data_IF_047544156177
#
_entry.id   IF_047544156177
#
_cell.length_a   1.000
_cell.length_b   1.000
_cell.length_c   1.000
_cell.angle_alpha   90.00
_cell.angle_beta   90.00
_cell.angle_gamma   90.00
#
_symmetry.space_group_name_H-M   'P 1'
#
loop_
_entity.id
_entity.type
_entity.pdbx_description
1 polymer ?
#
# COMPACT_ATOMS: atom_id res chain seq x y z
N UNK A 1 -7.31 -21.82 4.95
CA UNK A 1 -8.20 -23.07 4.28
C UNK A 1 -9.34 -23.56 4.59
N UNK A 2 -9.76 -24.06 5.58
CA UNK A 2 -10.82 -24.28 6.70
C UNK A 2 -11.96 -23.33 6.78
N UNK A 3 -11.68 -21.92 7.12
CA UNK A 3 -12.58 -20.92 6.72
C UNK A 3 -13.21 -20.36 5.74
N UNK A 4 -12.39 -20.77 4.41
CA UNK A 4 -12.79 -20.50 2.96
C UNK A 4 -14.35 -21.54 2.66
N UNK A 5 -14.47 -22.19 3.61
CA UNK A 5 -16.00 -22.91 4.13
C UNK A 5 -16.93 -22.22 4.44
N UNK A 6 -16.31 -21.34 5.85
CA UNK A 6 -17.51 -20.58 6.40
C UNK A 6 -18.76 -19.88 5.43
N UNK A 7 -17.64 -19.20 4.28
CA UNK A 7 -18.90 -18.35 4.20
C UNK A 7 -19.01 -18.89 1.92
N UNK A 8 -18.28 -19.85 1.63
CA UNK A 8 -18.54 -20.55 0.19
C UNK A 8 -20.18 -21.38 0.47
N UNK A 9 -20.89 -21.60 1.52
CA UNK A 9 -21.28 -22.72 1.93
C UNK A 9 -22.78 -22.06 1.12
N UNK A 10 -23.40 -20.51 1.23
CA UNK A 10 -23.91 -19.66 0.05
C UNK A 10 -24.69 -19.89 -0.86
N UNK A 11 -23.03 -20.31 -1.91
CA UNK A 11 -23.35 -20.56 -3.60
C UNK A 11 -23.61 -22.11 -3.44
N UNK A 12 -24.33 -22.93 -2.70
CA UNK A 12 -24.69 -24.08 -3.24
C UNK A 12 -25.78 -24.67 -3.30
N UNK A 13 -27.07 -23.94 -4.00
CA UNK A 13 -27.84 -25.15 -4.25
C UNK A 13 -29.13 -24.84 -3.86
N UNK A 14 -30.40 -24.49 -4.51
CA UNK A 14 -31.84 -24.73 -3.76
C UNK A 14 -32.28 -26.06 -4.18
N UNK A 15 -32.32 -26.97 -2.99
CA UNK A 15 -32.68 -28.36 -3.10
C UNK A 15 -33.80 -27.90 -3.00
N UNK A 16 -34.42 -28.13 -3.84
CA UNK A 16 -36.27 -28.68 -4.39
C UNK A 16 -36.60 -30.09 -3.62
N UNK A 17 -36.71 -30.12 -2.19
CA UNK A 17 -37.25 -31.18 -1.46
C UNK A 17 -38.52 -31.47 -1.88
N UNK A 18 -38.92 -32.66 -2.50
CA UNK A 18 -39.98 -33.32 -2.64
C UNK A 18 -40.72 -33.53 -1.27
N UNK A 19 -41.99 -33.60 -1.05
CA UNK A 19 -43.07 -33.32 -0.27
C UNK A 19 -42.94 -35.24 0.48
N UNK A 20 -42.47 -35.17 1.69
CA UNK A 20 -42.54 -36.17 2.66
C UNK A 20 -42.80 -36.28 3.56
N UNK A 21 -44.51 -36.96 3.81
CA UNK A 21 -45.18 -36.69 5.29
C UNK A 21 -44.34 -37.47 6.40
N UNK A 22 -43.84 -36.78 7.54
CA UNK A 22 -43.70 -37.87 8.42
C UNK A 22 -42.19 -38.33 9.23
N UNK A 23 -41.78 -36.94 9.63
CA UNK A 23 -40.21 -37.00 10.52
C UNK A 23 -40.98 -35.97 12.08
N UNK A 24 -40.45 -36.60 12.92
CA UNK A 24 -40.83 -36.13 14.44
C UNK A 24 -40.27 -35.41 14.53
N UNK A 25 -40.31 -33.76 14.69
CA UNK A 25 -39.55 -32.47 15.31
C UNK A 25 -39.08 -33.68 16.81
N UNK A 26 -38.18 -33.60 17.13
CA UNK A 26 -37.17 -33.84 18.11
C UNK A 26 -37.10 -32.41 18.52
N UNK A 27 -37.88 -31.39 19.47
CA UNK A 27 -37.75 -30.34 20.02
C UNK A 27 -36.45 -30.14 21.05
N UNK A 28 -35.45 -29.59 20.28
CA UNK A 28 -34.27 -29.20 21.25
C UNK A 28 -34.78 -28.05 22.04
N UNK A 29 -34.23 -28.07 23.79
CA UNK A 29 -34.31 -27.17 24.22
C UNK A 29 -34.49 -25.55 23.75
N UNK A 30 -36.06 -25.43 24.48
CA UNK A 30 -36.19 -23.47 23.73
C UNK A 30 -35.02 -22.54 24.27
N UNK A 31 -34.64 -22.83 22.45
CA UNK A 31 -33.17 -21.98 22.51
C UNK A 31 -34.24 -20.45 22.05
N UNK A 32 -34.17 -19.53 22.91
CA UNK A 32 -34.98 -18.04 22.34
C UNK A 32 -34.21 -17.64 21.40
N UNK A 33 -34.69 -18.26 20.02
CA UNK A 33 -34.10 -17.98 18.97
C UNK A 33 -34.88 -16.89 18.05
N UNK A 34 -33.77 -16.07 17.60
CA UNK A 34 -35.25 -14.42 17.22
C UNK A 34 -36.06 -15.18 16.35
N UNK A 35 -37.25 -14.30 16.81
CA UNK A 35 -38.52 -13.97 15.35
C UNK A 35 -38.38 -12.78 14.69
N UNK A 36 -37.61 -12.68 13.71
CA UNK A 36 -37.30 -11.94 12.10
C UNK A 36 -38.77 -11.44 11.61
N UNK A 37 -38.96 -9.94 11.96
CA UNK A 37 -40.27 -9.43 11.65
C UNK A 37 -39.92 -7.69 10.49
N UNK A 38 -38.80 -8.03 9.42
CA UNK A 38 -38.46 -6.83 8.32
C UNK A 38 -39.22 -5.62 8.24
N UNK A 39 -40.19 -6.32 8.33
CA UNK A 39 -41.67 -5.23 7.65
C UNK A 39 -42.71 -6.15 8.14
N UNK A 40 -43.91 -4.63 8.91
CA UNK A 40 -45.25 -5.63 8.94
C UNK A 40 -46.13 -6.66 8.18
N UNK A 41 -45.95 -7.62 8.78
CA UNK A 41 -47.12 -8.77 8.29
C UNK A 41 -45.95 -9.93 7.66
N UNK A 42 -44.45 -9.39 7.35
CA UNK A 42 -43.62 -10.70 7.32
C UNK A 42 -43.10 -10.84 8.46
N UNK A 43 -42.68 -12.04 8.28
CA UNK A 43 -42.02 -12.94 9.35
C UNK A 43 -41.24 -14.02 8.90
N UNK A 44 -39.87 -13.88 9.32
CA UNK A 44 -39.08 -15.14 9.39
C UNK A 44 -38.48 -15.54 10.81
N UNK A 45 -38.03 -16.80 10.87
CA UNK A 45 -37.53 -17.01 12.35
C UNK A 45 -36.20 -18.42 12.04
N UNK A 46 -35.43 -18.21 13.11
CA UNK A 46 -34.84 -18.98 13.13
C UNK A 46 -34.68 -20.18 13.75
N UNK A 47 -34.76 -21.83 13.05
CA UNK A 47 -34.50 -22.91 14.09
C UNK A 47 -33.59 -23.37 14.18
N UNK A 48 -33.08 -24.14 15.22
CA UNK A 48 -32.26 -25.29 15.52
C UNK A 48 -32.69 -26.31 15.11
N UNK A 49 -31.76 -26.99 14.37
CA UNK A 49 -32.10 -28.30 13.64
C UNK A 49 -30.85 -29.45 14.19
N UNK A 50 -31.14 -30.23 13.89
CA UNK A 50 -30.13 -31.67 14.11
C UNK A 50 -28.85 -31.01 13.08
N UNK A 51 -29.35 -30.64 12.09
CA UNK A 51 -28.02 -30.77 11.17
C UNK A 51 -27.40 -28.96 10.93
N UNK A 52 -27.68 -28.32 12.01
CA UNK A 52 -27.43 -27.06 12.62
C UNK A 52 -28.33 -25.81 12.73
N UNK A 53 -27.96 -24.70 12.04
CA UNK A 53 -29.28 -23.83 12.22
C UNK A 53 -29.53 -23.29 10.69
N UNK A 54 -31.04 -22.99 11.19
CA UNK A 54 -31.79 -22.95 9.32
C UNK A 54 -32.76 -21.58 9.66
N UNK A 55 -32.33 -20.86 8.66
CA UNK A 55 -33.30 -19.62 8.71
C UNK A 55 -34.50 -20.09 7.72
N UNK A 56 -35.68 -19.85 8.26
CA UNK A 56 -37.30 -19.82 7.88
C UNK A 56 -38.04 -18.68 7.07
N UNK A 57 -37.61 -18.51 5.91
CA UNK A 57 -37.90 -17.94 4.85
C UNK A 57 -39.27 -17.08 5.36
N UNK A 58 -40.04 -16.15 4.89
CA UNK A 58 -41.63 -15.86 5.32
C UNK A 58 -42.45 -16.75 4.13
N UNK A 59 -41.61 -17.35 3.05
CA UNK A 59 -42.19 -18.54 2.16
C UNK A 59 -42.62 -19.62 2.55
N UNK A 60 -41.77 -19.73 3.61
CA UNK A 60 -41.33 -21.15 4.10
C UNK A 60 -40.84 -21.98 3.77
N UNK A 61 -39.21 -21.36 2.56
CA UNK A 61 -38.34 -21.84 2.51
C UNK A 61 -37.22 -21.90 3.18
N UNK A 62 -36.37 -22.51 3.16
CA UNK A 62 -34.89 -22.46 4.31
C UNK A 62 -33.72 -22.17 3.81
N UNK A 63 -33.56 -21.45 4.29
CA UNK A 63 -31.56 -21.17 4.42
C UNK A 63 -30.71 -21.75 5.21
N UNK A 64 -29.83 -22.82 5.15
CA UNK A 64 -28.94 -23.26 5.71
C UNK A 64 -28.20 -21.65 6.41
N UNK A 65 -27.83 -21.57 7.62
CA UNK A 65 -27.22 -20.35 8.48
C UNK A 65 -25.91 -21.25 8.83
N UNK A 66 -25.36 -22.15 9.35
CA UNK A 66 -24.42 -23.01 10.14
C UNK A 66 -24.97 -25.01 9.86
N UNK A 67 -24.29 -25.58 9.00
CA UNK A 67 -23.92 -26.53 9.86
C UNK A 67 -23.83 -27.64 10.92
N UNK A 68 -24.03 -28.99 11.39
CA UNK A 68 -23.67 -29.59 12.17
C UNK A 68 -22.13 -29.75 12.70
N UNK A 69 -21.15 -29.99 11.23
CA UNK A 69 -19.79 -30.28 11.42
C UNK A 69 -18.93 -28.97 11.98
N UNK A 70 -19.84 -27.20 11.66
CA UNK A 70 -18.94 -26.57 11.99
C UNK A 70 -19.26 -25.95 13.64
N UNK A 71 -20.39 -26.29 13.97
CA UNK A 71 -21.18 -26.39 15.88
C UNK A 71 -20.02 -26.98 16.62
N UNK A 72 -18.95 -27.94 16.52
CA UNK A 72 -18.42 -28.72 17.13
C UNK A 72 -17.11 -28.21 17.41
N UNK A 73 -16.88 -27.27 16.05
CA UNK A 73 -15.51 -26.41 16.54
C UNK A 73 -15.92 -24.88 17.01
N UNK A 74 -16.76 -24.66 17.62
CA UNK A 74 -16.89 -23.38 18.04
C UNK A 74 -16.76 -23.25 19.58
N UNK A 75 -16.45 -22.09 19.97
CA UNK A 75 -15.81 -21.70 21.93
C UNK A 75 -17.16 -20.72 21.90
N UNK A 76 -18.50 -21.19 22.31
CA UNK A 76 -19.27 -20.35 23.27
C UNK A 76 -20.55 -20.56 22.14
N UNK A 77 -21.58 -19.84 22.53
CA UNK A 77 -23.19 -19.98 21.82
C UNK A 77 -22.88 -18.97 20.72
N UNK A 78 -23.80 -19.63 19.16
CA UNK A 78 -23.99 -18.93 18.34
C UNK A 78 -24.93 -17.62 18.54
N UNK A 79 -24.34 -16.29 17.96
CA UNK A 79 -25.39 -14.99 18.72
C UNK A 79 -26.07 -15.00 17.47
N UNK A 80 -27.11 -14.28 17.42
CA UNK A 80 -27.99 -13.56 16.50
C UNK A 80 -28.09 -12.04 16.89
N UNK A 81 -28.44 -11.31 16.00
CA UNK A 81 -28.41 -10.04 15.97
C UNK A 81 -29.26 -9.10 15.07
N UNK A 82 -30.49 -8.43 14.88
CA UNK A 82 -30.61 -7.70 14.33
C UNK A 82 -30.60 -6.63 13.68
N UNK A 83 -31.00 -6.08 13.08
CA UNK A 83 -30.50 -4.78 12.41
C UNK A 83 -30.71 -4.37 11.23
N UNK A 84 -30.88 -3.16 10.99
CA UNK A 84 -30.68 -2.54 9.38
C UNK A 84 -28.64 -2.23 9.03
N UNK A 85 -28.35 -3.64 7.96
CA UNK A 85 -26.94 -3.11 8.17
C UNK A 85 -26.56 -2.53 6.51
N UNK A 86 -27.45 -2.85 5.29
CA UNK A 86 -27.36 -2.19 4.52
C UNK A 86 -27.84 -0.65 4.55
N UNK A 87 -28.70 -0.32 5.65
CA UNK A 87 -29.20 1.32 5.69
C UNK A 87 -30.05 1.28 4.56
N UNK A 88 -31.07 0.49 4.32
CA UNK A 88 -32.34 0.75 3.27
C UNK A 88 -33.90 0.85 4.02
N UNK A 89 -33.65 0.74 5.24
CA UNK A 89 -34.76 1.20 6.19
C UNK A 89 -35.77 -0.29 6.38
N UNK A 90 -35.15 -1.72 6.04
CA UNK A 90 -35.59 -2.71 6.48
C UNK A 90 -34.84 -3.54 7.76
N UNK A 91 -35.34 -4.53 8.52
CA UNK A 91 -34.62 -5.15 9.83
C UNK A 91 -33.90 -6.30 9.00
N UNK A 92 -32.88 -6.66 9.00
CA UNK A 92 -31.59 -7.39 8.33
C UNK A 92 -31.42 -8.41 9.53
N UNK A 93 -30.72 -9.58 9.51
CA UNK A 93 -30.13 -10.16 10.68
C UNK A 93 -28.45 -9.90 10.26
N UNK A 94 -27.76 -10.81 11.60
CA UNK A 94 -26.57 -11.11 11.16
C UNK A 94 -26.32 -12.66 12.43
N UNK A 95 -25.52 -13.40 11.92
CA UNK A 95 -25.10 -14.68 12.90
C UNK A 95 -23.81 -14.53 13.19
N UNK A 96 -23.49 -14.69 14.11
CA UNK A 96 -22.07 -14.29 14.83
C UNK A 96 -21.73 -15.72 15.82
N UNK A 97 -20.39 -15.86 15.53
CA UNK A 97 -19.63 -17.50 16.09
C UNK A 97 -18.32 -17.27 16.15
N UNK A 98 -18.20 -17.61 17.15
CA UNK A 98 -16.51 -17.71 17.65
C UNK A 98 -15.89 -19.15 17.55
N UNK A 99 -14.68 -19.29 16.63
CA UNK A 99 -14.14 -20.24 16.89
C UNK A 99 -13.05 -20.65 17.54
N UNK A 100 -12.66 -22.13 18.28
CA UNK A 100 -11.99 -22.50 19.47
C UNK A 100 -10.48 -21.63 19.32
N UNK A 101 -10.30 -20.94 20.22
CA UNK A 101 -8.61 -20.17 19.89
C UNK A 101 -8.70 -19.11 19.00
N UNK A 102 -10.05 -18.48 18.76
CA UNK A 102 -9.59 -17.03 18.31
C UNK A 102 -10.42 -15.93 19.02
N UNK A 103 -9.59 -14.86 19.30
CA UNK A 103 -10.29 -13.74 20.28
C UNK A 103 -11.45 -12.79 19.02
N UNK A 104 -11.02 -13.51 18.38
CA UNK A 104 -12.44 -12.68 17.06
C UNK A 104 -13.90 -13.69 16.47
N UNK A 105 -14.61 -12.60 16.45
CA UNK A 105 -15.97 -12.92 16.14
C UNK A 105 -16.30 -12.94 14.89
N UNK A 106 -16.92 -14.31 14.37
CA UNK A 106 -17.16 -14.23 12.70
C UNK A 106 -18.26 -14.02 12.63
N UNK A 107 -18.95 -13.29 11.88
CA UNK A 107 -20.04 -12.49 11.25
C UNK A 107 -20.61 -12.94 9.72
N UNK A 108 -21.62 -13.47 9.78
CA UNK A 108 -22.30 -13.73 8.40
C UNK A 108 -23.59 -12.77 8.70
N UNK A 109 -23.48 -11.52 7.57
CA UNK A 109 -24.90 -10.98 7.58
C UNK A 109 -26.03 -11.54 6.53
N UNK A 110 -26.97 -11.45 6.61
CA UNK A 110 -28.40 -11.82 5.87
C UNK A 110 -29.36 -10.68 5.82
N UNK A 111 -28.96 -10.06 4.11
CA UNK A 111 -29.75 -8.60 3.72
C UNK A 111 -31.39 -9.32 3.60
N UNK A 112 -32.11 -8.47 3.80
CA UNK A 112 -33.65 -8.44 3.87
C UNK A 112 -34.14 -8.25 2.72
N UNK A 113 -34.90 -8.46 1.23
CA UNK A 113 -35.05 -8.04 -0.08
C UNK A 113 -36.48 -7.84 0.12
N UNK A 114 -36.88 -6.53 -0.16
CA UNK A 114 -38.60 -6.02 0.28
C UNK A 114 -39.11 -6.73 -1.01
N UNK A 115 -38.63 -6.58 -2.13
CA UNK A 115 -39.29 -6.97 -3.26
C UNK A 115 -39.33 -8.40 -3.74
N UNK A 116 -38.45 -9.22 -3.06
CA UNK A 116 -38.67 -10.84 -2.96
C UNK A 116 -39.39 -11.42 -1.60
N UNK A 117 -39.21 -10.81 -0.45
CA UNK A 117 -39.85 -11.08 0.34
C UNK A 117 -39.13 -12.06 1.17
N UNK A 118 -37.67 -12.20 1.16
CA UNK A 118 -36.40 -12.87 1.69
C UNK A 118 -35.20 -12.69 1.85
N UNK A 119 -34.81 -13.16 3.05
CA UNK A 119 -33.08 -12.73 2.86
C UNK A 119 -32.33 -13.59 2.38
N UNK A 120 -31.72 -12.73 2.10
CA UNK A 120 -29.95 -13.57 0.93
C UNK A 120 -28.59 -13.23 1.86
N UNK A 121 -28.06 -14.16 1.52
CA UNK A 121 -26.69 -13.93 2.47
C UNK A 121 -25.66 -12.66 2.06
N UNK A 122 -24.98 -11.81 2.71
CA UNK A 122 -24.16 -11.08 1.64
C UNK A 122 -23.05 -11.58 1.85
N UNK A 123 -22.37 -11.43 0.34
CA UNK A 123 -21.52 -12.44 -0.27
C UNK A 123 -20.08 -11.16 -0.38
N UNK A 124 -19.08 -11.49 0.56
CA UNK A 124 -17.81 -10.94 0.21
C UNK A 124 -17.30 -11.77 -0.93
N UNK A 125 -16.98 -11.00 -2.32
CA UNK A 125 -16.40 -11.38 -3.42
C UNK A 125 -14.83 -11.78 -2.67
N UNK A 126 -14.35 -13.17 -3.84
CA UNK A 126 -13.19 -13.00 -3.39
C UNK A 126 -11.77 -11.72 -3.65
N UNK A 127 -12.04 -11.13 -4.38
CA UNK A 127 -11.54 -9.77 -5.03
C UNK A 127 -11.32 -9.40 -3.74
N UNK A 128 -12.24 -8.97 -3.06
CA UNK A 128 -12.91 -7.95 -1.90
C UNK A 128 -11.95 -8.28 -0.79
N UNK A 129 -12.37 -10.01 -0.56
CA UNK A 129 -11.74 -10.46 0.46
C UNK A 129 -10.17 -10.59 0.60
N UNK A 130 -10.17 -10.74 -0.49
CA UNK A 130 -8.24 -10.49 -1.16
C UNK A 130 -7.78 -9.20 -0.45
N UNK A 131 -8.37 -7.89 -0.49
CA UNK A 131 -8.00 -6.93 -0.19
C UNK A 131 -8.74 -6.32 1.37
N UNK A 132 -9.50 -7.00 2.45
CA UNK A 132 -9.85 -6.96 3.43
C UNK A 132 -8.70 -7.53 4.61
N UNK A 133 -8.26 -6.90 6.02
CA UNK A 133 -7.48 -7.25 6.88
C UNK A 133 -7.56 -8.59 7.08
N UNK A 134 -8.69 -9.29 7.25
CA UNK A 134 -8.70 -10.44 7.93
C UNK A 134 -9.98 -11.33 6.64
N UNK A 135 -9.83 -10.95 5.57
CA UNK A 135 -10.23 -11.43 4.51
C UNK A 135 -11.86 -11.27 4.25
N UNK A 136 -12.31 -11.53 5.42
CA UNK A 136 -13.58 -11.65 6.03
C UNK A 136 -14.32 -10.76 6.90
N UNK A 137 -15.78 -10.93 7.12
CA UNK A 137 -15.78 -10.19 8.05
C UNK A 137 -15.80 -10.82 9.74
N UNK A 138 -15.31 -9.87 10.42
CA UNK A 138 -15.43 -9.91 12.00
C UNK A 138 -15.65 -9.00 12.86
N UNK A 139 -16.10 -9.44 14.04
CA UNK A 139 -16.46 -8.29 15.24
C UNK A 139 -17.05 -6.98 14.93
N UNK A 140 -18.24 -7.86 13.78
CA UNK A 140 -18.80 -6.24 13.26
C UNK A 140 -19.46 -5.29 13.82
N UNK A 141 -19.40 -4.11 13.59
CA UNK A 141 -20.01 -3.23 14.02
C UNK A 141 -21.27 -1.79 13.03
N UNK A 142 -22.18 -1.67 13.43
CA UNK A 142 -23.04 -0.43 12.42
C UNK A 142 -22.46 0.75 13.01
N UNK A 143 -22.27 1.67 11.73
CA UNK A 143 -22.46 2.99 12.22
C UNK A 143 -23.09 3.80 10.96
N UNK A 144 -24.41 4.15 12.17
CA UNK A 144 -25.59 4.43 11.50
C UNK A 144 -25.67 6.00 11.21
N UNK A 145 -24.91 6.86 11.50
CA UNK A 145 -24.42 8.07 11.17
C UNK A 145 -23.94 8.64 9.80
N UNK A 146 -22.90 7.57 9.38
CA UNK A 146 -22.37 7.39 7.96
C UNK A 146 -23.11 6.43 7.19
N UNK A 147 -24.13 5.16 7.76
CA UNK A 147 -24.46 4.18 6.74
C UNK A 147 -23.80 2.99 6.30
N UNK A 148 -22.62 3.09 7.38
CA UNK A 148 -21.40 1.93 6.75
C UNK A 148 -21.21 1.22 7.93
N UNK A 149 -20.47 -0.26 7.81
CA UNK A 149 -20.55 -1.18 8.92
C UNK A 149 -19.34 -1.44 9.16
N UNK A 150 -18.67 -1.16 10.25
CA UNK A 150 -17.06 -1.57 10.97
C UNK A 150 -16.90 -3.17 10.94
N UNK A 151 -16.00 -4.02 10.35
CA UNK A 151 -15.42 -5.21 10.38
C UNK A 151 -14.23 -4.71 11.11
N UNK A 152 -13.85 -5.84 11.81
CA UNK A 152 -12.53 -5.77 12.88
C UNK A 152 -12.31 -7.32 13.50
N UNK A 153 -10.86 -7.09 13.38
CA UNK A 153 -9.87 -8.27 14.15
C UNK A 153 -8.68 -7.85 14.27
N UNK A 154 -8.24 -8.82 15.56
CA UNK A 154 -6.88 -8.77 16.19
C UNK A 154 -5.85 -9.73 15.71
N UNK A 155 -4.96 -9.14 14.55
CA UNK A 155 -4.24 -10.33 13.42
C UNK A 155 -3.08 -9.57 14.41
N UNK A 156 -2.16 -10.45 14.96
CA UNK A 156 -1.15 -10.56 15.55
C UNK A 156 -1.04 -10.18 17.08
N UNK A 157 -2.75 -10.17 17.85
CA UNK A 157 -2.64 -9.36 19.19
C UNK A 157 -2.35 -8.42 19.65
N UNK A 158 -1.40 -7.21 18.90
CA UNK A 158 -0.89 -5.72 19.22
C UNK A 158 -1.64 -5.27 19.02
N UNK A 159 -2.52 -5.08 17.46
CA UNK A 159 -3.14 -4.29 17.16
C UNK A 159 -4.66 -4.67 16.32
N UNK A 160 -5.79 -3.99 16.76
CA UNK A 160 -6.84 -4.38 15.93
C UNK A 160 -6.83 -3.81 14.60
N UNK A 161 -7.33 -4.67 13.41
CA UNK A 161 -6.97 -4.15 12.08
C UNK A 161 -8.96 -3.64 12.06
N UNK A 162 -8.72 -2.83 11.13
CA UNK A 162 -10.09 -2.67 10.98
C UNK A 162 -10.35 -2.39 9.46
N UNK A 163 -11.69 -2.69 8.85
CA UNK A 163 -12.23 -1.99 7.37
C UNK A 163 -13.97 -1.20 7.94
N UNK A 164 -13.99 -0.69 7.20
CA UNK A 164 -14.97 0.13 7.10
C UNK A 164 -15.69 0.17 5.22
N UNK A 165 -16.95 -0.20 5.44
CA UNK A 165 -17.21 -0.82 4.15
C UNK A 165 -19.00 -0.55 4.62
N UNK A 166 -18.80 -0.22 2.82
CA UNK A 166 -20.35 0.11 2.59
C UNK A 166 -21.64 -0.74 1.91
N UNK A 167 -22.74 -1.42 1.90
CA UNK A 167 -23.20 -1.94 1.07
C UNK A 167 -24.29 -1.18 0.73
N UNK A 168 -24.22 -1.88 -0.98
CA UNK A 168 -25.17 -1.15 -1.58
C UNK A 168 -26.69 -1.47 -1.88
N UNK A 169 -27.50 -1.17 -2.23
CA UNK A 169 -29.09 -2.11 -2.57
C UNK A 169 -28.72 -3.28 -3.06
N UNK A 170 -27.86 -3.11 -4.24
CA UNK A 170 -27.42 -4.11 -5.05
C UNK A 170 -26.96 -5.20 -4.34
N UNK A 171 -26.73 -5.17 -3.30
CA UNK A 171 -25.83 -5.48 -1.92
C UNK A 171 -24.35 -5.69 -2.30
N UNK A 172 -23.93 -4.99 -2.96
CA UNK A 172 -22.49 -4.94 -3.67
C UNK A 172 -21.85 -4.33 -2.74
N UNK A 173 -20.49 -4.88 -2.00
CA UNK A 173 -20.08 -4.22 -1.01
C UNK A 173 -18.72 -3.49 -1.47
N UNK A 174 -18.34 -2.47 -0.97
CA UNK A 174 -17.19 -1.43 -0.91
C UNK A 174 -16.44 -1.47 0.47
N UNK A 175 -15.21 -1.41 -0.31
CA UNK A 175 -14.11 -0.47 1.12
C UNK A 175 -14.12 0.86 1.00
N UNK A 176 -14.81 1.25 1.93
CA UNK A 176 -14.45 2.94 2.30
C UNK A 176 -13.45 3.20 2.79
N UNK A 177 -12.93 2.77 3.71
CA UNK A 177 -11.47 2.79 5.30
C UNK A 177 -11.05 1.75 5.58
N UNK A 178 -9.78 1.75 5.46
CA UNK A 178 -8.85 0.40 6.20
C UNK A 178 -7.56 1.11 6.79
N UNK A 179 -7.30 0.62 8.05
CA UNK A 179 -6.52 0.40 8.77
C UNK A 179 -5.11 -0.15 8.43
N UNK A 180 -4.22 0.51 8.40
CA UNK A 180 -2.89 -0.37 7.55
C UNK A 180 -2.23 -0.28 8.91
N UNK A 181 -0.60 -1.28 8.82
CA UNK A 181 0.28 -0.82 9.24
C UNK A 181 1.09 -0.04 9.27
N UNK A 182 2.15 0.01 9.52
CA UNK A 182 3.01 1.39 9.69
C UNK A 182 3.71 0.20 8.26
N UNK A 183 4.01 1.30 7.18
CA UNK A 183 4.90 0.93 6.07
C UNK A 183 6.15 1.68 6.00
N UNK A 184 7.55 1.12 5.55
CA UNK A 184 8.47 1.31 5.08
C UNK A 184 8.20 1.65 3.36
N UNK A 185 8.28 3.13 3.26
CA UNK A 185 8.57 3.42 1.91
C UNK A 185 9.93 3.02 1.21
N UNK A 186 9.96 1.99 0.92
CA UNK A 186 10.81 1.45 -0.26
C UNK A 186 11.58 2.25 -1.30
N UNK A 187 12.89 2.46 -1.36
CA UNK A 187 13.50 3.81 -2.25
C UNK A 187 13.27 4.72 -1.46
N UNK A 188 14.50 5.81 -2.26
CA UNK A 188 14.41 7.48 -1.87
C UNK A 188 13.08 7.80 -1.91
N UNK A 189 13.00 8.45 -1.01
CA UNK A 189 13.52 9.10 0.15
C UNK A 189 13.20 7.74 1.11
N UNK A 190 13.84 7.45 1.45
CA UNK A 190 13.36 6.14 3.39
C UNK A 190 12.56 6.67 4.44
N UNK A 191 11.83 6.51 3.88
CA UNK A 191 10.49 7.13 4.87
C UNK A 191 9.33 6.32 5.59
N UNK A 192 8.97 6.26 6.40
CA UNK A 192 8.00 5.55 7.58
C UNK A 192 6.66 6.13 7.10
N UNK A 193 5.77 5.49 6.86
CA UNK A 193 4.19 5.87 6.86
C UNK A 193 4.19 5.10 8.34
N UNK A 194 3.45 5.89 9.23
CA UNK A 194 3.10 4.78 10.53
C UNK A 194 2.24 4.52 9.65
N UNK A 195 1.53 3.54 10.99
CA UNK A 195 -0.28 2.79 11.13
C UNK A 195 -1.33 4.18 11.18
N UNK A 196 -1.80 3.94 9.83
CA UNK A 196 -2.56 4.82 9.28
C UNK A 196 -3.99 4.08 8.88
N UNK A 197 -5.53 4.81 8.88
CA UNK A 197 -6.81 4.73 8.18
C UNK A 197 -6.54 5.24 6.79
N UNK A 198 -6.63 4.54 5.63
CA UNK A 198 -6.89 4.57 4.43
C UNK A 198 -7.72 5.01 4.01
N UNK A 199 -8.25 5.91 3.12
CA UNK A 199 -9.54 6.28 2.91
C UNK A 199 -9.90 5.56 1.04
N UNK A 200 -10.82 4.97 0.74
CA UNK A 200 -10.58 4.91 -0.79
C UNK A 200 -11.56 5.90 -1.61
N UNK A 201 -11.76 5.85 -3.01
CA UNK A 201 -12.77 6.05 -3.76
C UNK A 201 -13.51 5.35 -4.08
N UNK A 202 -14.64 5.50 -5.03
CA UNK A 202 -15.92 4.15 -5.55
C UNK A 202 -15.37 3.23 -6.01
N UNK A 203 -13.73 3.74 -7.11
CA UNK A 203 -13.14 2.81 -7.96
C UNK A 203 -12.28 1.67 -7.28
N UNK A 204 -12.09 2.26 -5.81
CA UNK A 204 -11.23 1.57 -4.91
C UNK A 204 -9.58 2.34 -4.98
N UNK A 205 -9.38 2.84 -5.57
CA UNK A 205 -7.97 3.88 -5.07
C UNK A 205 -8.17 4.49 -3.94
N UNK A 206 -6.90 4.18 -3.48
CA UNK A 206 -6.71 5.39 -2.45
C UNK A 206 -6.76 6.67 -2.76
N UNK A 207 -7.29 7.58 -1.70
CA UNK A 207 -6.97 8.87 -2.15
C UNK A 207 -6.65 9.97 -1.00
N UNK A 208 -6.77 9.08 0.48
CA UNK A 208 -6.32 9.72 1.46
C UNK A 208 -5.52 8.90 2.37
N UNK A 209 -4.40 8.98 3.22
CA UNK A 209 -4.01 8.43 4.62
C UNK A 209 -3.77 9.12 5.45
N UNK A 210 -4.32 8.51 6.86
CA UNK A 210 -4.41 9.64 8.18
C UNK A 210 -3.88 8.67 8.92
N UNK A 211 -2.94 9.10 9.43
CA UNK A 211 -1.81 8.71 11.02
C UNK A 211 -2.76 8.15 11.53
N UNK A 212 -2.73 6.99 12.33
CA UNK A 212 -3.76 6.22 13.91
C UNK A 212 -2.54 6.74 14.75
N UNK A 213 -2.47 8.12 15.48
CA UNK A 213 -1.87 7.70 16.48
C UNK A 213 -2.08 6.93 17.78
N UNK A 214 -1.04 6.56 18.66
CA UNK A 214 -1.78 6.15 19.99
C UNK A 214 -0.93 7.60 21.05
N UNK A 215 0.01 8.39 20.51
CA UNK A 215 0.48 9.67 20.97
C UNK A 215 0.40 10.44 19.91
N UNK A 216 0.87 11.88 19.99
CA UNK A 216 0.92 12.60 19.38
C UNK A 216 2.70 12.88 19.25
N UNK A 217 3.48 12.24 19.56
CA UNK A 217 4.77 12.06 19.65
C UNK A 217 5.46 11.45 18.51
N UNK A 218 4.93 10.90 17.98
CA UNK A 218 5.69 9.83 16.93
C UNK A 218 5.61 10.68 15.67
N UNK A 219 5.18 11.49 15.25
CA UNK A 219 4.35 12.34 14.61
C UNK A 219 5.64 13.38 13.45
N UNK A 220 6.69 13.37 14.17
CA UNK A 220 7.40 14.77 13.40
C UNK A 220 8.12 14.54 12.34
N UNK A 221 8.61 15.20 11.45
CA UNK A 221 9.04 15.24 10.53
C UNK A 221 10.01 16.75 10.77
N UNK A 222 11.30 16.52 9.94
CA UNK A 222 12.23 17.65 10.22
C UNK A 222 12.08 18.16 8.66
N UNK A 223 12.23 19.20 8.41
CA UNK A 223 12.23 19.54 6.99
C UNK A 223 13.60 19.66 6.47
N UNK A 224 14.06 18.61 5.66
CA UNK A 224 15.98 18.78 4.93
C UNK A 224 16.07 19.70 3.98
N UNK A 225 15.16 20.24 3.63
CA UNK A 225 15.63 21.59 2.50
C UNK A 225 15.37 22.91 3.16
N UNK A 226 16.59 23.26 2.64
CA UNK A 226 16.72 25.05 2.86
C UNK A 226 15.35 26.20 2.81
N UNK A 227 14.51 25.60 1.52
CA UNK A 227 13.23 26.05 1.27
C UNK A 227 12.47 25.23 1.00
N UNK A 228 11.13 24.91 1.46
CA UNK A 228 10.10 23.90 1.07
C UNK A 228 9.35 24.57 0.58
N UNK A 229 8.36 24.51 -0.59
CA UNK A 229 7.02 25.01 -0.62
C UNK A 229 5.91 24.46 -0.22
N UNK A 230 5.40 25.19 0.62
CA UNK A 230 3.80 25.01 0.98
C UNK A 230 2.47 25.00 -0.14
N UNK A 231 1.66 23.78 -0.40
CA UNK A 231 0.98 24.21 -0.97
C UNK A 231 -0.96 23.69 -0.30
N UNK A 232 -1.73 24.52 -1.01
CA UNK A 232 -2.91 24.17 -0.74
C UNK A 232 -3.51 22.92 -0.23
N UNK A 233 -3.51 22.02 -1.53
CA UNK A 233 -3.80 20.60 -1.90
C UNK A 233 -2.53 19.92 -2.50
N UNK A 234 -2.91 18.67 -2.90
CA UNK A 234 -1.98 17.94 -3.22
C UNK A 234 -1.60 17.71 -4.93
N UNK A 235 -1.78 19.18 -5.08
CA UNK A 235 -0.93 19.61 -6.43
C UNK A 235 0.06 20.96 -6.58
N UNK A 236 1.03 20.49 -7.70
CA UNK A 236 2.11 21.31 -7.90
C UNK A 236 0.89 22.63 -8.53
N UNK A 237 0.37 22.74 -9.02
CA UNK A 237 -0.49 23.99 -9.47
C UNK A 237 -0.92 24.64 -7.94
N UNK A 238 -1.33 24.00 -7.12
CA UNK A 238 -1.65 25.17 -5.80
C UNK A 238 -0.52 25.25 -4.59
N UNK A 239 0.51 25.70 -5.28
CA UNK A 239 1.78 26.64 -4.85
C UNK A 239 1.50 27.64 -3.98
N UNK A 240 1.04 27.88 -2.95
CA UNK A 240 0.92 29.43 -1.81
C UNK A 240 2.46 29.67 -1.99
N UNK A 241 2.26 31.46 -1.80
CA UNK A 241 3.63 32.18 -1.30
C UNK A 241 4.38 31.47 0.29
N UNK A 242 4.01 30.40 0.71
CA UNK A 242 3.92 30.24 1.68
C UNK A 242 5.39 29.40 1.95
N UNK A 243 6.55 29.24 3.30
CA UNK A 243 7.17 28.31 2.97
C UNK A 243 7.34 27.79 4.36
N UNK A 244 8.60 26.30 4.30
CA UNK A 244 8.88 26.07 5.62
C UNK A 244 10.39 25.90 4.94
N UNK A 245 11.88 26.10 6.30
CA UNK A 245 13.17 26.43 6.67
C UNK A 245 13.51 25.02 7.19
N UNK A 246 14.73 24.93 6.66
CA UNK A 246 15.01 23.68 6.96
C UNK A 246 15.59 23.55 8.60
N UNK A 247 15.30 22.53 9.35
CA UNK A 247 15.27 22.01 10.60
C UNK A 247 14.10 22.62 11.56
N UNK A 248 12.74 22.83 10.44
CA UNK A 248 11.47 23.24 11.10
C UNK A 248 10.71 21.77 11.57
N UNK A 249 10.34 21.68 12.51
CA UNK A 249 10.20 20.47 13.10
C UNK A 249 8.10 20.65 12.61
N UNK A 250 7.84 19.60 12.49
CA UNK A 250 6.24 19.75 11.58
C UNK A 250 5.93 18.52 11.93
N UNK A 251 4.41 18.42 12.48
CA UNK A 251 3.53 16.70 12.28
C UNK A 251 2.82 16.75 11.39
N UNK A 252 3.20 15.08 10.97
CA UNK A 252 2.09 14.41 9.87
C UNK A 252 1.28 14.30 10.45
N UNK A 253 0.20 14.94 9.02
CA UNK A 253 -1.38 14.87 9.10
C UNK A 253 -2.33 13.53 8.15
N UNK A 254 -1.63 13.74 7.05
CA UNK A 254 -1.87 12.66 6.19
C UNK A 254 -0.72 12.59 5.03
N UNK A 255 -1.25 11.48 4.35
CA UNK A 255 -0.82 11.41 2.93
C UNK A 255 -1.68 11.09 1.65
N UNK A 256 -1.21 11.84 0.68
CA UNK A 256 -1.60 11.58 -0.20
C UNK A 256 -0.88 10.63 -1.87
N UNK A 257 -0.60 9.24 -1.52
CA UNK A 257 0.37 8.52 -1.97
C UNK A 257 1.23 8.86 -1.50
N UNK A 258 2.60 8.44 -2.19
CA UNK A 258 4.24 8.30 -1.68
C UNK A 258 4.75 9.92 -2.05
N UNK A 259 3.49 10.81 -2.98
CA UNK A 259 4.24 12.11 -3.29
C UNK A 259 3.94 12.79 -2.69
N UNK A 260 2.96 12.98 -1.65
CA UNK A 260 2.30 14.21 -1.05
C UNK A 260 2.38 14.09 0.47
N UNK A 261 2.17 14.74 1.67
CA UNK A 261 2.32 14.44 2.86
C UNK A 261 1.87 16.31 3.54
N UNK A 262 0.29 16.18 4.11
CA UNK A 262 -0.05 17.22 4.95
C UNK A 262 0.52 16.72 6.10
N UNK A 263 1.01 18.09 6.63
CA UNK A 263 1.55 19.05 7.81
C UNK A 263 0.99 19.97 8.65
N UNK A 264 1.21 19.54 10.06
CA UNK A 264 0.86 20.72 10.46
C UNK A 264 2.08 21.26 11.55
N UNK A 265 1.98 22.76 11.20
CA UNK A 265 3.43 23.41 11.63
C UNK A 265 3.10 24.51 12.29
N UNK A 266 3.86 25.34 13.59
CA UNK A 266 3.80 26.73 13.95
C UNK A 266 4.40 27.33 13.03
N UNK A 267 3.24 28.83 13.49
CA UNK A 267 3.58 30.19 12.89
C UNK A 267 3.34 30.77 13.76
N UNK A 268 3.94 32.55 13.77
CA UNK A 268 3.75 33.56 14.46
C UNK A 268 2.27 33.73 15.01
N UNK A 269 1.69 33.32 14.35
CA UNK A 269 -0.05 33.77 14.54
C UNK A 269 -0.46 32.57 15.47
N UNK A 270 0.13 31.15 15.44
CA UNK A 270 -0.50 29.92 15.79
C UNK A 270 -0.04 28.97 14.85
N UNK A 271 -1.09 27.06 15.15
CA UNK A 271 -0.95 26.48 14.37
C UNK A 271 -1.69 26.64 13.31
N UNK A 272 -0.65 26.09 11.81
CA UNK A 272 -1.78 25.97 10.46
C UNK A 272 -1.33 24.71 10.46
N UNK A 273 -1.89 24.13 9.12
CA UNK A 273 -1.47 23.36 7.93
C UNK A 273 -1.40 23.62 6.97
N UNK A 274 -0.34 22.63 5.96
CA UNK A 274 -0.31 22.59 4.32
C UNK A 274 0.50 21.26 3.88
N UNK A 275 0.20 21.43 2.74
CA UNK A 275 0.70 20.19 1.70
C UNK A 275 2.14 20.49 1.37
N UNK A 276 2.86 19.62 1.41
CA UNK A 276 4.42 19.78 0.64
C UNK A 276 4.66 18.28 -0.21
N UNK A 277 5.51 18.45 -1.21
CA UNK A 277 5.79 17.24 -2.07
C UNK A 277 6.88 16.50 -1.61
N UNK A 278 6.69 15.12 -1.45
CA UNK A 278 8.13 14.76 -1.02
C UNK A 278 9.01 14.44 -1.72
N UNK A 279 8.77 14.48 -3.38
CA UNK A 279 9.59 14.69 -4.67
C UNK A 279 9.98 16.05 -4.25
N UNK A 280 9.92 16.89 -4.11
CA UNK A 280 10.82 18.68 -4.29
C UNK A 280 11.35 18.62 -2.48
N UNK A 281 10.84 17.68 -1.69
CA UNK A 281 11.62 17.73 -0.12
C UNK A 281 12.69 16.74 -0.92
N UNK A 282 13.05 16.08 -1.47
CA UNK A 282 14.00 14.65 -1.48
C UNK A 282 14.73 14.94 -2.95
N UNK A 283 14.36 15.89 -3.55
CA UNK A 283 15.15 15.68 -4.50
C UNK A 283 16.57 16.09 -4.98
N UNK A 284 17.28 15.13 -5.34
CA UNK A 284 19.08 14.52 -5.34
C UNK A 284 19.52 16.24 -5.65
N UNK A 285 19.08 16.44 -6.90
CA UNK A 285 19.91 17.45 -7.55
C UNK A 285 20.22 18.71 -7.07
N UNK A 286 18.93 19.36 -6.08
CA UNK A 286 18.92 20.03 -5.27
C UNK A 286 19.40 20.34 -3.98
N UNK A 287 19.30 18.54 -3.53
CA UNK A 287 19.87 18.51 -2.15
C UNK A 287 21.36 18.69 -2.63
N UNK A 288 21.83 18.08 -3.20
CA UNK A 288 23.20 18.58 -3.36
C UNK A 288 23.94 19.99 -3.68
N UNK A 289 22.89 20.70 -4.08
CA UNK A 289 23.32 22.33 -4.05
C UNK A 289 23.30 23.10 -2.18
N UNK A 290 22.29 22.38 -1.89
CA UNK A 290 21.90 22.66 -0.38
C UNK A 290 22.81 22.41 0.75
N UNK A 291 23.80 21.24 0.09
CA UNK A 291 24.01 20.53 1.50
C UNK A 291 26.20 20.86 0.86
N UNK A 292 26.28 20.87 -0.70
CA UNK A 292 27.92 21.10 -0.84
C UNK A 292 28.29 19.43 -0.72
N UNK A 293 29.62 19.25 -1.21
CA UNK A 293 30.65 18.26 -0.90
C UNK A 293 31.39 18.21 0.06
N UNK A 294 30.31 17.67 1.19
CA UNK A 294 30.37 17.93 2.57
C UNK A 294 31.55 16.34 2.93
N UNK A 295 32.52 15.95 3.80
CA UNK A 295 33.36 14.77 3.68
C UNK A 295 32.44 13.57 3.74
N UNK A 296 32.16 12.53 2.89
CA UNK A 296 31.76 11.78 3.28
C UNK A 296 32.57 10.04 3.26
N UNK A 297 31.87 9.05 4.38
CA UNK A 297 32.20 8.17 4.72
C UNK A 297 32.56 7.31 3.04
N UNK A 298 32.07 7.23 2.51
CA UNK A 298 32.21 6.20 0.92
C UNK A 298 32.23 7.76 0.02
N UNK A 299 33.22 6.98 -1.19
CA UNK A 299 33.44 7.69 -2.59
C UNK A 299 32.98 6.90 -3.47
N UNK A 300 32.74 7.80 -4.23
CA UNK A 300 31.80 7.55 -5.37
C UNK A 300 32.38 7.92 -6.62
N UNK A 301 33.37 6.89 -7.85
CA UNK A 301 34.21 7.38 -8.40
C UNK A 301 33.77 7.08 -9.77
N UNK A 302 33.86 7.93 -10.80
CA UNK A 302 33.56 7.83 -11.81
C UNK A 302 34.36 8.42 -13.23
N UNK A 303 34.98 6.69 -14.00
CA UNK A 303 35.79 6.88 -14.78
C UNK A 303 35.47 6.82 -16.87
N UNK A 304 35.34 8.20 -17.17
CA UNK A 304 35.16 8.57 -18.37
C UNK A 304 36.17 7.67 -19.18
N UNK A 305 35.66 6.99 -20.36
CA UNK A 305 36.92 6.70 -20.98
C UNK A 305 36.50 7.33 -22.76
N UNK A 306 35.83 8.03 -22.81
CA UNK A 306 35.64 9.02 -24.29
C UNK A 306 36.42 9.98 -24.69
N UNK A 307 37.60 9.62 -23.52
CA UNK A 307 38.95 9.98 -24.46
C UNK A 307 39.90 9.00 -24.94
N UNK A 308 39.64 7.67 -24.92
CA UNK A 308 39.83 6.44 -25.02
C UNK A 308 40.35 6.30 -26.52
N UNK A 309 41.56 6.32 -27.24
CA UNK A 309 41.73 6.35 -28.89
C UNK A 309 41.64 4.97 -29.28
N UNK A 310 41.33 3.64 -28.56
CA UNK A 310 41.11 2.50 -28.90
C UNK A 310 39.89 1.95 -28.90
N UNK A 311 38.95 1.72 -29.88
CA UNK A 311 37.88 1.12 -29.63
C UNK A 311 36.64 1.92 -29.62
N UNK A 312 36.87 3.66 -29.89
CA UNK A 312 36.17 5.02 -29.41
C UNK A 312 34.45 4.85 -29.37
N UNK A 313 34.67 3.94 -30.34
CA UNK A 313 33.09 3.75 -30.48
C UNK A 313 32.41 3.00 -29.30
N UNK A 314 33.08 1.94 -28.81
CA UNK A 314 32.86 1.00 -27.07
C UNK A 314 32.86 1.89 -26.44
N UNK A 315 34.41 2.43 -26.72
CA UNK A 315 34.28 3.05 -25.10
C UNK A 315 34.08 4.57 -25.04
N UNK A 316 33.15 5.16 -26.12
CA UNK A 316 32.49 6.57 -25.48
C UNK A 316 31.25 6.32 -25.03
N UNK A 317 30.92 5.32 -24.83
CA UNK A 317 29.42 4.58 -24.45
C UNK A 317 29.49 3.75 -22.93
N UNK A 318 30.69 3.69 -22.44
CA UNK A 318 31.72 2.86 -21.22
C UNK A 318 31.50 3.82 -20.41
N UNK A 319 31.51 3.48 -18.76
CA UNK A 319 32.41 4.27 -17.59
C UNK A 319 31.82 3.28 -16.78
N UNK A 320 33.07 3.16 -16.31
CA UNK A 320 33.20 2.75 -14.66
C UNK A 320 32.55 3.00 -13.73
N UNK A 321 31.93 2.56 -13.26
CA UNK A 321 31.70 3.43 -11.44
C UNK A 321 32.09 2.59 -10.53
N UNK A 322 32.56 3.12 -9.22
CA UNK A 322 33.77 2.80 -8.31
C UNK A 322 33.32 2.96 -7.25
N UNK A 323 32.89 2.34 -6.26
CA UNK A 323 32.26 2.90 -4.46
C UNK A 323 33.57 2.49 -3.98
N UNK A 324 34.52 3.46 -2.76
CA UNK A 324 35.62 3.15 -2.11
C UNK A 324 34.61 3.24 -0.43
N UNK A 325 35.41 2.98 0.59
CA UNK A 325 34.83 3.34 1.92
C UNK A 325 36.30 3.85 2.25
N UNK A 326 36.44 4.90 2.50
CA UNK A 326 37.71 5.87 2.81
C UNK A 326 37.82 6.16 4.31
N UNK A 327 36.46 5.58 5.00
CA UNK A 327 36.23 5.40 6.43
C UNK A 327 36.86 4.00 7.35
N UNK A 328 36.70 4.37 9.16
CA UNK A 328 37.27 3.04 9.64
C UNK A 328 35.88 2.13 9.68
N UNK A 329 34.67 2.38 8.99
CA UNK A 329 33.78 1.24 9.85
C UNK A 329 33.27 0.48 8.55
N UNK A 330 32.77 -0.86 8.40
CA UNK A 330 32.32 -1.39 7.46
C UNK A 330 30.84 -0.43 6.99
N UNK A 331 30.58 -0.21 5.73
CA UNK A 331 29.43 0.39 5.90
C UNK A 331 28.32 -0.31 4.97
N UNK A 332 27.46 -0.65 5.49
CA UNK A 332 26.32 -1.53 4.68
C UNK A 332 25.30 -0.61 3.93
N UNK A 333 25.48 -1.14 2.69
CA UNK A 333 23.98 -0.70 1.77
C UNK A 333 22.96 -1.50 1.79
N UNK A 334 21.74 -1.97 2.44
CA UNK A 334 21.04 -2.86 2.68
C UNK A 334 19.86 -1.80 1.86
N UNK A 335 19.55 -2.43 0.95
CA UNK A 335 18.34 -1.57 -0.01
C UNK A 335 18.53 -0.37 -0.74
N UNK A 336 20.34 -0.38 -0.92
CA UNK A 336 20.64 1.35 -1.69
C UNK A 336 20.05 1.11 -2.95
N UNK A 337 20.49 2.56 -3.78
CA UNK A 337 19.90 3.06 -4.55
C UNK A 337 20.88 3.28 -5.73
N UNK A 338 21.32 3.47 -6.68
CA UNK A 338 22.12 4.05 -7.61
C UNK A 338 21.10 4.80 -8.50
N UNK A 339 21.78 6.50 -8.73
CA UNK A 339 20.77 7.64 -9.16
C UNK A 339 21.90 7.97 -10.21
N UNK A 340 21.09 8.86 -11.40
CA UNK A 340 21.73 9.61 -11.99
C UNK A 340 21.11 11.03 -12.18
N UNK A 341 21.74 12.15 -12.25
CA UNK A 341 21.65 13.76 -12.44
C UNK A 341 22.00 13.89 -13.57
N UNK A 342 21.28 14.30 -14.54
CA UNK A 342 21.59 14.51 -16.14
C UNK A 342 20.85 16.28 -16.02
N UNK A 343 22.31 16.90 -15.68
CA UNK A 343 22.32 18.38 -16.17
C UNK A 343 22.41 18.83 -17.69
N UNK A 344 21.14 19.39 -18.39
CA UNK A 344 21.90 19.89 -19.83
C UNK A 344 22.20 20.99 -19.53
N UNK A 345 22.30 21.24 -20.99
CA UNK A 345 23.15 22.61 -21.15
C UNK A 345 22.84 24.27 -20.90
N UNK A 346 21.49 24.36 -20.66
CA UNK A 346 20.82 25.51 -20.08
C UNK A 346 20.97 25.01 -18.03
N UNK A 347 21.44 24.03 -17.53
CA UNK A 347 21.22 24.36 -16.17
C UNK A 347 19.99 23.50 -15.24
N UNK A 348 18.77 22.95 -16.54
CA UNK A 348 18.05 22.34 -16.39
C UNK A 348 18.69 20.64 -15.91
N UNK A 349 17.74 20.60 -14.47
CA UNK A 349 18.67 18.76 -13.84
C UNK A 349 17.70 18.12 -13.74
N UNK A 350 17.39 16.95 -14.06
CA UNK A 350 16.36 15.65 -14.01
C UNK A 350 16.93 14.32 -13.18
N UNK A 351 16.62 14.03 -12.01
CA UNK A 351 17.18 12.82 -11.42
C UNK A 351 16.51 11.70 -12.30
N UNK A 352 17.36 10.89 -12.11
CA UNK A 352 16.80 9.11 -12.60
C UNK A 352 17.36 8.29 -11.78
N UNK A 353 16.57 7.05 -11.36
CA UNK A 353 16.81 5.84 -11.02
C UNK A 353 17.47 5.14 -11.55
N UNK A 354 18.58 4.31 -11.86
CA UNK A 354 19.34 3.66 -12.32
C UNK A 354 19.11 2.04 -12.02
N UNK A 355 19.16 1.67 -10.73
CA UNK A 355 19.16 0.60 -10.64
C UNK A 355 18.78 0.35 -8.66
N UNK A 356 18.65 -0.81 -8.15
CA UNK A 356 18.79 -1.15 -6.38
C UNK A 356 20.49 -1.89 -6.69
N UNK A 357 20.57 -1.42 -5.35
CA UNK A 357 22.14 -2.10 -5.03
C UNK A 357 21.43 -2.74 -3.74
N UNK A 358 21.37 -4.19 -3.96
CA UNK A 358 21.16 -5.09 -2.69
C UNK A 358 22.33 -5.72 -2.58
N UNK A 359 22.40 -5.54 -0.44
CA UNK A 359 23.06 -6.32 0.27
C UNK A 359 24.57 -6.37 0.36
N UNK A 360 24.81 -4.72 0.11
CA UNK A 360 26.87 -4.44 -0.24
C UNK A 360 27.18 -4.51 1.01
N UNK A 361 28.19 -4.70 1.50
CA UNK A 361 28.42 -4.38 2.55
C UNK A 361 30.48 -4.30 2.25
N UNK A 362 30.72 -3.00 2.12
CA UNK A 362 32.01 -2.36 2.12
C UNK A 362 32.90 -2.09 3.49
N UNK A 363 33.93 -3.37 3.37
CA UNK A 363 34.28 -2.77 4.39
C UNK A 363 35.51 -1.70 4.61
N UNK A 364 36.53 -1.22 5.65
CA UNK A 364 37.02 -0.35 5.55
C UNK A 364 38.42 -0.28 4.45
N UNK A 365 38.70 0.84 4.05
CA UNK A 365 39.51 0.77 2.98
C UNK A 365 39.80 0.23 1.78
N UNK A 366 38.01 -0.28 1.50
CA UNK A 366 37.98 -1.41 0.19
C UNK A 366 37.16 -0.51 -0.96
N UNK A 367 37.69 -1.19 -2.17
CA UNK A 367 36.87 -0.51 -3.29
C UNK A 367 36.11 -1.28 -3.96
N UNK A 368 34.71 -1.07 -4.70
CA UNK A 368 34.22 -2.28 -5.34
C UNK A 368 33.73 -1.18 -6.82
N UNK A 369 33.93 -1.78 -7.63
CA UNK A 369 32.91 -1.75 -9.11
C UNK A 369 31.75 -2.28 -9.14
N UNK A 370 30.52 -0.98 -9.62
CA UNK A 370 29.48 -1.44 -8.98
C UNK A 370 28.75 -1.18 -10.35
N UNK A 371 29.66 -0.65 -11.35
CA UNK A 371 29.06 -1.01 -12.83
C UNK A 371 30.54 -0.47 -13.85
N UNK A 372 30.82 -1.12 -14.75
CA UNK A 372 31.56 -1.44 -16.08
C UNK A 372 31.05 -1.69 -17.69
N UNK A 373 29.71 -1.26 -17.67
CA UNK A 373 29.08 -2.22 -18.68
C UNK A 373 29.00 -1.05 -19.52
N UNK A 374 28.86 -1.17 -21.00
CA UNK A 374 28.59 0.30 -21.97
C UNK A 374 27.28 0.62 -21.91
N UNK A 375 26.31 1.86 -22.08
CA UNK A 375 25.13 1.85 -22.74
C UNK A 375 25.03 1.37 -23.82
N UNK A 376 23.76 0.71 -24.24
CA UNK A 376 22.93 -0.77 -25.04
C UNK A 376 21.89 0.23 -25.37
N UNK A 377 21.91 0.04 -26.43
CA UNK A 377 20.21 0.05 -27.17
C UNK A 377 19.75 -1.28 -27.12
N UNK A 378 18.65 -1.90 -26.60
CA UNK A 378 18.19 -3.08 -27.02
C UNK A 378 16.61 -2.87 -26.74
N UNK A 379 15.61 -3.25 -28.02
CA UNK A 379 14.27 -3.83 -28.06
C UNK A 379 13.64 -2.07 -28.19
N UNK A 380 15.15 -0.92 -28.84
CA UNK A 380 14.38 0.34 -29.05
C UNK A 380 14.58 1.07 -27.54
N UNK A 381 15.16 0.84 -26.88
CA UNK A 381 15.06 1.24 -25.18
C UNK A 381 17.02 1.42 -25.02
N UNK A 382 17.29 2.93 -24.48
CA UNK A 382 18.56 2.58 -24.13
C UNK A 382 18.88 2.13 -22.59
N UNK A 383 19.90 1.00 -22.58
CA UNK A 383 19.97 0.29 -21.21
C UNK A 383 21.30 0.68 -21.06
N UNK A 384 21.32 -0.39 -19.82
CA UNK A 384 23.46 -0.90 -18.74
C UNK A 384 22.70 -2.11 -18.54
N UNK A 385 23.53 -3.34 -18.81
CA UNK A 385 23.49 -4.33 -18.27
C UNK A 385 23.86 -4.17 -16.35
N UNK A 386 22.85 -4.39 -15.87
CA UNK A 386 23.01 -5.15 -14.33
C UNK A 386 22.14 -6.17 -13.51
N UNK A 387 23.23 -7.28 -13.75
CA UNK A 387 22.36 -8.55 -13.45
C UNK A 387 22.02 -8.36 -11.86
N UNK A 388 20.74 -8.95 -11.66
CA UNK A 388 19.77 -9.01 -10.22
C UNK A 388 20.17 -11.05 -9.84
N UNK A 389 20.86 -10.90 -8.90
CA UNK A 389 20.67 -12.34 -8.09
C UNK A 389 20.87 -13.48 -9.38
N UNK A 390 21.79 -13.18 -9.94
CA UNK A 390 22.76 -13.59 -11.57
C UNK A 390 21.73 -13.86 -12.39
N UNK A 391 20.45 -13.28 -12.76
CA UNK A 391 19.95 -13.09 -13.70
C UNK A 391 20.22 -12.02 -14.66
N UNK A 392 20.50 -12.02 -15.95
CA UNK A 392 20.60 -11.49 -16.64
C UNK A 392 19.78 -10.29 -16.55
N UNK A 393 19.73 -9.20 -16.44
CA UNK A 393 18.80 -7.79 -16.10
C UNK A 393 19.64 -6.59 -16.76
N UNK A 394 18.59 -5.30 -17.12
CA UNK A 394 19.12 -4.73 -17.72
C UNK A 394 18.07 -3.01 -17.14
N UNK A 395 18.81 -2.18 -17.07
CA UNK A 395 18.11 -0.76 -16.26
C UNK A 395 17.85 0.24 -17.51
N UNK A 396 17.00 0.83 -17.66
CA UNK A 396 16.73 2.02 -18.51
C UNK A 396 17.40 3.22 -18.35
N UNK A 397 18.90 3.39 -18.91
CA UNK A 397 19.49 4.32 -18.44
C UNK A 397 19.33 5.88 -18.26
N UNK A 398 18.38 6.34 -19.63
CA UNK A 398 17.50 7.83 -19.46
C UNK A 398 16.71 7.60 -18.83
N UNK A 399 16.23 8.77 -18.09
CA UNK A 399 14.63 9.08 -18.08
C UNK A 399 13.97 9.18 -19.00
N UNK A 400 12.40 8.94 -18.80
CA UNK A 400 11.89 8.87 -19.57
C UNK A 400 11.10 10.08 -20.11
N UNK A 401 11.08 10.73 -21.63
CA UNK A 401 10.59 11.82 -21.94
C UNK A 401 12.08 12.68 -21.95
N UNK A 402 12.84 12.38 -21.54
CA UNK A 402 14.56 13.64 -22.07
C UNK A 402 14.23 14.06 -23.33
N UNK A 403 14.59 15.55 -23.19
CA UNK A 403 14.54 15.75 -24.31
C UNK A 403 15.70 16.03 -25.00
N UNK A 404 16.31 16.20 -26.50
CA UNK A 404 17.07 15.97 -27.23
C UNK A 404 18.07 17.06 -26.56
N UNK A 405 19.55 16.60 -26.18
CA UNK A 405 20.57 17.38 -26.25
C UNK A 405 21.79 16.88 -25.31
N UNK A 406 22.69 17.75 -25.08
CA UNK A 406 23.57 17.13 -24.49
C UNK A 406 23.80 17.26 -22.95
N UNK A 407 24.05 16.42 -22.41
CA UNK A 407 24.04 16.24 -20.64
C UNK A 407 25.38 16.07 -19.92
N UNK A 408 25.79 16.47 -18.84
CA UNK A 408 26.44 15.89 -18.15
C UNK A 408 25.78 15.31 -16.78
N UNK A 409 26.19 14.17 -16.25
CA UNK A 409 25.54 13.32 -15.71
C UNK A 409 26.60 13.01 -14.87
N UNK A 410 25.75 13.22 -13.55
CA UNK A 410 26.65 12.49 -11.88
C UNK A 410 26.15 11.56 -11.33
N UNK A 411 26.41 10.44 -10.75
CA UNK A 411 26.04 9.33 -10.24
C UNK A 411 25.79 9.54 -8.57
N UNK A 412 24.91 9.21 -8.26
CA UNK A 412 24.53 9.40 -6.49
C UNK A 412 24.25 8.14 -5.79
N UNK A 413 24.38 7.84 -4.80
CA UNK A 413 23.90 6.27 -4.14
C UNK A 413 23.36 7.29 -2.83
N UNK A 414 22.23 6.35 -2.82
CA UNK A 414 21.25 6.82 -1.95
C UNK A 414 21.30 5.13 -0.74
N UNK A 415 21.04 5.17 0.43
CA UNK A 415 20.55 3.99 1.39
C UNK A 415 20.23 4.51 2.47
N UNK A 416 19.37 3.67 3.01
CA UNK A 416 18.53 3.55 4.39
C UNK A 416 19.39 4.24 5.66
N UNK A 417 20.72 3.04 5.67
CA UNK A 417 22.05 3.30 6.58
C UNK A 417 22.37 4.38 6.31
N UNK A 418 23.03 5.51 5.47
CA UNK A 418 23.39 6.38 4.80
C UNK A 418 22.68 7.75 5.60
N UNK A 419 24.03 8.19 5.90
CA UNK A 419 23.44 9.66 6.74
C UNK A 419 22.97 10.47 5.49
N UNK A 420 23.51 10.56 4.81
CA UNK A 420 23.29 11.55 3.28
C UNK A 420 23.36 11.26 2.09
N UNK A 421 22.66 11.38 0.83
CA UNK A 421 23.31 10.76 -0.69
C UNK A 421 24.78 11.13 -0.41
N UNK A 422 25.44 9.87 -1.30
CA UNK A 422 26.53 10.10 -1.94
C UNK A 422 26.80 10.28 -3.33
N UNK A 423 27.43 11.51 -3.29
CA UNK A 423 27.27 11.91 -5.29
C UNK A 423 28.81 11.72 -5.68
N UNK A 424 28.87 11.72 -6.64
CA UNK A 424 30.20 11.42 -7.67
C UNK A 424 31.27 12.69 -7.57
N UNK A 425 32.26 12.70 -7.60
CA UNK A 425 33.26 13.51 -7.57
C UNK A 425 32.90 14.19 -8.84
N UNK A 426 33.28 12.96 -9.93
CA UNK A 426 33.40 13.56 -11.35
C UNK A 426 32.13 13.34 -12.33
N UNK A 427 31.86 14.09 -13.35
CA UNK A 427 30.68 13.79 -14.35
C UNK A 427 31.07 13.39 -15.68
N UNK A 428 30.46 12.73 -16.32
CA UNK A 428 30.58 12.23 -17.49
C UNK A 428 29.61 13.15 -18.66
N UNK A 429 30.07 13.55 -19.82
CA UNK A 429 29.22 13.92 -20.88
C UNK A 429 28.64 12.97 -21.93
N UNK A 430 27.06 13.19 -22.42
CA UNK A 430 26.68 11.92 -23.17
C UNK A 430 26.05 13.04 -23.90
N UNK A 431 25.34 12.71 -25.06
CA UNK A 431 24.21 13.19 -25.90
C UNK A 431 23.10 11.85 -25.72
N UNK A 432 22.01 12.53 -25.36
CA UNK A 432 20.60 12.47 -26.16
C UNK A 432 20.12 12.41 -27.12
N UNK A 433 19.32 11.31 -28.11
CA UNK A 433 19.92 10.08 -27.80
C UNK A 433 21.83 10.02 -28.23
N UNK A 434 21.85 8.97 -27.94
CA UNK A 434 23.73 8.75 -27.77
C UNK A 434 23.71 7.92 -28.97
N UNK A 435 24.59 8.30 -29.76
CA UNK A 435 24.94 7.80 -31.30
C UNK A 435 25.71 6.35 -31.14
N UNK A 436 25.02 5.51 -30.86
CA UNK A 436 25.83 4.17 -30.52
C UNK A 436 25.83 3.45 -31.78
N UNK A 437 27.09 2.76 -31.80
CA UNK A 437 27.59 1.62 -32.95
C UNK A 437 26.67 0.27 -32.93
N UNK A 438 26.76 -0.41 -34.25
CA UNK A 438 25.86 -1.97 -34.61
C UNK A 438 26.42 -2.73 -33.24
N UNK A 439 27.38 -2.71 -33.05
CA UNK A 439 28.13 -3.72 -31.96
C UNK A 439 27.07 -3.50 -30.63
N UNK A 440 26.70 -2.34 -30.09
CA UNK A 440 25.80 -1.95 -29.27
C UNK A 440 24.18 -2.11 -29.00
N UNK A 441 24.21 -1.86 -30.78
CA UNK A 441 22.52 -2.14 -30.74
C UNK A 441 22.25 -3.43 -31.21
N UNK A 442 21.41 -4.10 -29.79
CA UNK A 442 20.41 -5.47 -30.27
C UNK A 442 19.18 -5.17 -30.41
N UNK A 443 18.93 -5.97 -31.65
CA UNK A 443 17.05 -5.84 -31.72
C UNK A 443 16.35 -4.94 -30.73
#
# INVERSE_FOLDING_TARGET
>A
MAMRRFFNLAALGIVLAFLSPGQINLAFAEENLPRLLPEPGVSAHVERRKEGYVLVQPDGSQLVLLDSDWLNGLDGPVGFKTGDYNFDGYTDFALSAREAGSLDVGVAIYLFNPKVKAFSPLIIEDELGGKLNCGELWNVERIPERKLIKSSCSLDGHYSRVDILSIDRDQTVRLVEQSRPEEQMFGWPYLTKPMRMVTYDAQGNSVLEVPLAPDETEQGWEVPREKLTLYSNPDRQSATSSHLARGDKVRKLAYAGDDWMKIAYQDKTGPLEGWISLKEAYDLAVWQADNGQKPQSLELGLADYSGVDKDQDYYKHLFTLTLANESREAVELSYGELHLIFTSADGQQTTHKLYDLFNKTLEPGKSETLDDNPVQKRNGQYVIYHPIDDDDAYSSFFPEGLAVGKYKIRPVVTGPNLKNPIYGLDEIEMNYPPELPDSLIEP
#
